data_IF_546326097760
#
_entry.id   IF_546326097760
#
_cell.length_a   1.000
_cell.length_b   1.000
_cell.length_c   1.000
_cell.angle_alpha   90.00
_cell.angle_beta   90.00
_cell.angle_gamma   90.00
#
_symmetry.space_group_name_H-M   'P 1'
#
loop_
_entity.id
_entity.type
_entity.pdbx_description
1 polymer ?
#
# COMPACT_ATOMS: atom_id res chain seq x y z
N UNK A 1 20.08 -0.05 10.02
CA UNK A 1 18.19 -0.43 9.90
C UNK A 1 18.34 0.68 8.59
N UNK A 2 17.53 -0.21 7.46
CA UNK A 2 17.13 0.37 6.60
C UNK A 2 15.67 1.60 6.45
N UNK A 3 16.31 2.40 6.75
CA UNK A 3 15.07 3.64 7.35
C UNK A 3 14.01 4.14 6.20
N UNK A 4 14.53 3.94 4.99
CA UNK A 4 13.78 4.24 3.91
C UNK A 4 12.74 2.72 3.83
N UNK A 5 13.28 1.91 4.23
CA UNK A 5 12.67 0.91 4.00
C UNK A 5 11.20 0.46 4.98
N UNK A 6 11.33 1.17 6.43
CA UNK A 6 10.84 1.41 7.61
C UNK A 6 10.03 2.55 7.06
N UNK A 7 10.03 3.36 6.67
CA UNK A 7 9.25 4.31 6.50
C UNK A 7 8.47 3.66 5.23
N UNK A 8 8.54 3.01 4.52
CA UNK A 8 7.65 2.55 3.01
C UNK A 8 6.63 1.69 3.80
N UNK A 9 7.27 0.37 4.71
CA UNK A 9 6.36 -0.05 5.50
C UNK A 9 5.21 0.65 6.51
N UNK A 10 5.69 1.51 6.81
CA UNK A 10 4.93 1.87 7.98
C UNK A 10 3.74 2.82 6.93
N UNK A 11 4.13 3.60 6.02
CA UNK A 11 3.07 3.60 5.29
C UNK A 11 2.39 2.85 4.15
N UNK A 12 2.53 1.77 4.12
CA UNK A 12 2.06 0.19 3.79
C UNK A 12 0.53 0.10 4.06
N UNK A 13 1.74 0.03 5.65
CA UNK A 13 0.35 -0.40 6.58
C UNK A 13 -0.63 0.17 7.10
N UNK A 14 -0.05 1.45 7.40
CA UNK A 14 -1.60 2.38 7.37
C UNK A 14 -1.83 2.55 6.24
N UNK A 15 -1.91 2.53 5.13
CA UNK A 15 -2.98 2.41 4.06
C UNK A 15 -3.63 1.25 4.09
N UNK A 16 -3.36 0.36 4.45
CA UNK A 16 -3.95 -1.09 4.23
C UNK A 16 -4.68 -1.15 5.69
N UNK A 17 -4.62 -0.57 6.57
CA UNK A 17 -5.36 -0.20 7.83
C UNK A 17 -6.79 0.53 7.60
N UNK A 18 -6.32 1.62 7.08
CA UNK A 18 -6.82 3.31 6.67
C UNK A 18 -8.05 2.38 6.08
N UNK A 19 -7.78 1.96 4.60
CA UNK A 19 -8.31 0.91 3.54
C UNK A 19 -9.59 0.01 4.65
N UNK A 20 -8.96 -1.17 5.02
CA UNK A 20 -9.77 -1.93 5.73
C UNK A 20 -10.91 -1.39 6.48
N UNK A 21 -10.53 -0.19 7.13
CA UNK A 21 -11.93 0.73 7.99
C UNK A 21 -12.90 1.09 7.00
N UNK A 22 -12.35 1.46 6.05
CA UNK A 22 -13.27 2.34 5.35
C UNK A 22 -13.81 1.65 4.74
N UNK A 23 -13.36 0.33 3.86
CA UNK A 23 -14.41 -0.77 3.42
C UNK A 23 -15.43 -1.37 4.47
N UNK A 24 -15.17 -1.13 5.58
CA UNK A 24 -15.60 -2.01 7.09
C UNK A 24 -17.04 -0.76 7.34
N UNK A 25 -16.51 0.58 7.60
CA UNK A 25 -17.59 1.97 8.17
C UNK A 25 -18.23 2.64 7.25
N UNK A 26 -17.36 3.01 5.88
CA UNK A 26 -17.78 3.53 4.60
C UNK A 26 -17.72 5.35 4.48
N UNK A 27 -16.75 5.79 6.41
CA UNK A 27 -16.08 6.65 6.77
C UNK A 27 -15.10 7.29 5.41
N UNK A 28 -15.70 9.00 4.76
CA UNK A 28 -14.55 9.57 3.99
C UNK A 28 -13.13 9.72 4.37
N UNK A 29 -13.58 9.84 6.03
CA UNK A 29 -12.18 10.47 6.58
C UNK A 29 -11.24 9.40 6.00
N UNK A 30 -11.48 8.20 6.50
CA UNK A 30 -10.67 7.10 6.25
C UNK A 30 -10.02 6.77 4.33
N UNK A 31 -11.32 6.82 3.72
CA UNK A 31 -10.73 7.00 2.36
C UNK A 31 -9.58 8.12 2.08
N UNK A 32 -9.82 9.24 2.50
CA UNK A 32 -8.98 10.53 2.28
C UNK A 32 -7.68 10.02 2.71
N UNK A 33 -7.59 9.10 3.67
CA UNK A 33 -6.35 8.85 4.63
C UNK A 33 -5.29 7.69 4.37
N UNK A 34 -6.71 7.10 3.88
CA UNK A 34 -6.18 5.47 2.32
C UNK A 34 -5.26 5.80 1.39
N UNK A 35 -5.81 6.83 0.62
CA UNK A 35 -5.43 7.46 -0.73
C UNK A 35 -3.89 8.41 -0.26
N UNK A 36 -3.70 9.14 0.79
CA UNK A 36 -3.13 9.78 1.27
C UNK A 36 -1.62 8.77 1.65
N UNK A 37 -2.07 7.73 2.25
CA UNK A 37 -0.51 6.88 2.79
C UNK A 37 -0.20 6.08 1.53
N UNK A 38 -1.41 5.80 0.67
CA UNK A 38 -0.91 5.04 -0.63
C UNK A 38 0.05 5.84 -1.07
N UNK A 39 -0.22 6.81 -1.40
CA UNK A 39 0.32 7.97 -2.20
C UNK A 39 1.72 7.77 -1.81
N UNK A 40 1.88 8.59 -0.41
CA UNK A 40 3.28 8.74 0.73
C UNK A 40 4.25 7.46 -0.17
N UNK A 41 3.71 6.13 -0.15
CA UNK A 41 3.72 5.21 0.10
C UNK A 41 4.89 4.83 -1.40
N UNK A 42 3.88 4.78 -2.29
CA UNK A 42 4.50 4.90 -3.54
C UNK A 42 5.48 6.00 -4.05
N UNK A 43 5.56 6.89 -3.08
CA UNK A 43 6.91 8.12 -3.58
C UNK A 43 8.21 7.70 -3.09
N UNK A 44 8.03 6.54 -1.91
CA UNK A 44 9.24 6.57 -1.01
C UNK A 44 9.59 4.88 -1.68
N UNK A 45 8.39 4.56 -2.64
CA UNK A 45 8.93 3.11 -3.43
C UNK A 45 9.80 3.39 -4.55
N UNK A 46 9.16 4.59 -4.98
CA UNK A 46 10.24 5.45 -6.24
C UNK A 46 11.85 5.62 -5.68
N UNK A 47 11.60 6.19 -4.94
CA UNK A 47 13.07 6.47 -3.99
C UNK A 47 13.92 5.42 -3.48
N UNK A 48 13.83 4.14 -3.38
CA UNK A 48 14.27 2.84 -3.00
C UNK A 48 14.37 1.55 -3.96
N UNK A 49 14.13 1.81 -5.07
CA UNK A 49 13.67 1.12 -6.39
C UNK A 49 14.55 -0.55 -6.04
N UNK A 50 15.95 -0.20 -5.22
CA UNK A 50 17.16 -1.16 -5.40
C UNK A 50 16.44 -1.82 -4.31
N UNK A 51 16.07 -1.32 -3.15
CA UNK A 51 15.23 -2.61 -2.31
C UNK A 51 14.53 -3.44 -1.92
N UNK A 52 13.36 -2.84 -3.06
CA UNK A 52 11.73 -3.04 -3.15
C UNK A 52 11.70 -3.63 -4.25
N UNK A 53 12.16 -3.62 -5.46
CA UNK A 53 11.59 -4.10 -6.81
C UNK A 53 10.48 -3.83 -7.81
N UNK A 54 10.55 -4.50 -8.79
CA UNK A 54 9.39 -4.03 -9.69
C UNK A 54 8.03 -4.74 -9.41
N UNK A 55 7.65 -5.68 -8.58
CA UNK A 55 6.54 -6.25 -8.43
C UNK A 55 5.92 -5.44 -7.21
N UNK A 56 6.48 -4.88 -6.66
CA UNK A 56 6.36 -4.17 -5.37
C UNK A 56 5.92 -2.81 -6.09
N UNK A 57 6.45 -2.33 -6.52
CA UNK A 57 6.05 -0.91 -7.43
C UNK A 57 4.88 -1.19 -8.02
N UNK A 58 4.57 -2.43 -8.99
CA UNK A 58 3.11 -2.59 -9.38
C UNK A 58 1.97 -2.90 -8.72
N UNK A 59 2.25 -3.31 -7.52
CA UNK A 59 1.36 -3.31 -6.63
C UNK A 59 0.62 -2.05 -6.25
N UNK A 60 1.88 -1.07 -5.91
CA UNK A 60 1.94 -0.23 -5.47
C UNK A 60 1.00 0.77 -6.77
N UNK A 61 1.26 0.90 -7.44
CA UNK A 61 0.75 1.54 -8.61
C UNK A 61 -1.03 0.74 -8.85
N UNK A 62 -0.93 0.02 -8.86
CA UNK A 62 -2.42 -0.45 -9.09
C UNK A 62 -3.71 -0.25 -8.21
N UNK A 63 -3.11 -0.39 -6.11
CA UNK A 63 -3.82 0.39 -5.40
C UNK A 63 -4.35 1.38 -5.53
N UNK A 64 -3.44 2.54 -6.31
CA UNK A 64 -3.14 4.17 -6.32
C UNK A 64 -4.60 4.22 -7.68
N UNK A 65 -4.31 2.98 -8.48
CA UNK A 65 -5.60 3.03 -9.77
C UNK A 65 -6.73 3.19 -9.27
N UNK A 66 -7.00 2.29 -8.00
CA UNK A 66 -8.00 1.83 -7.43
C UNK A 66 -8.65 3.33 -6.69
N UNK A 67 -7.72 3.59 -5.98
CA UNK A 67 -8.25 4.27 -4.50
C UNK A 67 -8.33 5.87 -5.52
N UNK A 68 -7.45 6.16 -6.26
CA UNK A 68 -7.64 7.72 -6.79
C UNK A 68 -9.37 7.82 -7.57
N UNK A 69 -9.57 7.09 -8.72
CA UNK A 69 -11.13 6.66 -8.89
C UNK A 69 -11.99 6.51 -7.66
N UNK A 70 -11.79 6.26 -6.45
CA UNK A 70 -12.82 5.80 -5.73
C UNK A 70 -12.83 7.28 -4.78
N UNK A 71 -11.81 7.78 -4.69
CA UNK A 71 -12.20 9.12 -4.14
C UNK A 71 -12.70 9.77 -5.38
N UNK A 72 -12.75 10.01 -6.11
CA UNK A 72 -13.80 10.58 -7.30
C UNK A 72 -14.76 10.27 -7.55
N UNK A 73 -15.11 8.95 -6.99
CA UNK A 73 -16.25 8.27 -7.20
C UNK A 73 -17.19 8.56 -5.82
N UNK A 74 -16.47 8.56 -4.52
CA UNK A 74 -17.34 9.14 -3.56
C UNK A 74 -17.76 10.25 -3.43
N UNK A 75 -16.76 11.35 -3.54
CA UNK A 75 -16.60 12.97 -3.46
C UNK A 75 -17.79 13.20 -4.64
N UNK A 76 -16.99 13.13 -5.75
CA UNK A 76 -17.75 13.94 -6.87
C UNK A 76 -18.71 12.97 -7.39
N UNK A 77 -19.33 12.25 -7.18
CA UNK A 77 -20.90 11.49 -7.87
C UNK A 77 -21.48 11.07 -6.63
N UNK A 78 -21.38 11.15 -5.72
CA UNK A 78 -22.17 10.19 -4.37
C UNK A 78 -21.94 8.86 -4.24
N UNK A 79 -21.22 8.34 -5.42
CA UNK A 79 -21.39 7.01 -5.94
C UNK A 79 -20.77 5.96 -4.69
N UNK A 80 -21.08 5.48 -3.46
CA UNK A 80 -20.50 5.19 -2.29
C UNK A 80 -20.04 3.56 -2.62
N UNK A 81 -21.03 2.78 -3.58
CA UNK A 81 -20.90 1.30 -3.42
C UNK A 81 -19.52 1.10 -4.42
N UNK A 82 -19.67 2.21 -5.54
CA UNK A 82 -18.75 2.38 -6.59
C UNK A 82 -17.05 2.05 -5.56
N UNK A 83 -17.34 3.43 -4.57
CA UNK A 83 -16.01 3.98 -4.42
C UNK A 83 -15.49 2.57 -3.18
N UNK A 84 -16.48 1.90 -2.40
CA UNK A 84 -16.09 0.52 -1.82
C UNK A 84 -15.54 -0.36 -2.47
N UNK A 85 -15.48 -0.60 -3.78
CA UNK A 85 -15.61 -1.91 -4.30
C UNK A 85 -14.40 -1.41 -5.15
N UNK A 86 -14.12 -0.58 -5.43
CA UNK A 86 -12.47 0.39 -5.75
C UNK A 86 -11.56 -0.02 -4.78
N UNK A 87 -12.42 0.55 -3.41
CA UNK A 87 -11.31 0.30 -2.33
C UNK A 87 -10.96 -1.18 -1.94
N UNK A 88 -11.79 -2.09 -2.11
CA UNK A 88 -11.63 -3.64 -1.60
C UNK A 88 -10.23 -3.87 -2.80
N UNK A 89 -10.56 -3.73 -4.53
CA UNK A 89 -9.12 -4.15 -5.09
C UNK A 89 -8.15 -3.66 -4.83
N UNK A 90 -7.53 -2.27 -3.91
CA UNK A 90 -6.65 -1.80 -4.03
C UNK A 90 -6.03 -2.42 -2.30
N UNK A 91 -7.05 -2.59 -1.13
CA UNK A 91 -6.96 -3.60 -0.23
C UNK A 91 -6.77 -4.92 -0.66
N UNK A 92 -6.37 -5.45 -1.87
CA UNK A 92 -5.98 -6.75 -1.93
C UNK A 92 -4.78 -6.37 -2.62
N UNK A 93 -4.34 -5.64 -3.82
CA UNK A 93 -3.26 -5.22 -3.91
C UNK A 93 -2.43 -4.77 -2.65
N UNK A 94 -2.63 -4.11 -1.91
CA UNK A 94 -2.46 -3.47 -0.53
C UNK A 94 -1.61 -4.55 0.11
N UNK A 95 -2.72 -5.75 0.34
CA UNK A 95 -1.90 -6.81 1.15
C UNK A 95 -0.41 -7.74 0.28
N UNK A 96 -1.16 -8.14 -1.16
CA UNK A 96 0.14 -8.27 -2.11
C UNK A 96 1.06 -7.71 -2.07
N UNK A 97 1.50 -6.34 -1.38
CA UNK A 97 2.62 -5.52 -1.19
C UNK A 97 3.15 -5.87 0.21
N UNK A 98 2.51 -6.51 0.99
CA UNK A 98 2.72 -6.79 2.50
C UNK A 98 3.18 -8.23 2.22
N UNK A 99 2.64 -9.36 1.62
CA UNK A 99 3.11 -10.66 1.43
C UNK A 99 4.93 -10.35 0.62
N UNK A 100 4.73 -9.70 -0.67
CA UNK A 100 6.05 -9.34 -0.89
C UNK A 100 7.39 -9.07 -0.17
N UNK A 101 7.27 -7.81 0.60
CA UNK A 101 8.02 -6.84 1.50
C UNK A 101 8.54 -8.32 2.66
N UNK A 102 7.71 -8.99 3.38
CA UNK A 102 7.52 -10.04 4.02
C UNK A 102 8.09 -11.16 3.36
N UNK A 103 8.42 -11.21 2.86
CA UNK A 103 9.47 -12.41 2.07
C UNK A 103 10.89 -12.14 1.52
N UNK A 104 10.32 -10.54 0.81
CA UNK A 104 11.42 -10.32 0.80
C UNK A 104 12.81 -9.91 2.09
N UNK A 105 12.03 -9.44 3.15
CA UNK A 105 12.61 -9.27 4.47
C UNK A 105 13.22 -10.36 4.45
N UNK A 106 12.55 -11.81 4.98
CA UNK A 106 12.87 -13.04 4.57
C UNK A 106 14.18 -13.69 4.22
N UNK A 107 14.22 -13.14 3.10
CA UNK A 107 15.64 -13.58 2.48
C UNK A 107 16.41 -12.83 2.69
N UNK A 108 15.98 -11.61 2.50
CA UNK A 108 17.62 -10.24 3.22
C UNK A 108 18.15 -10.80 4.71
N UNK A 109 17.45 -11.35 5.62
CA UNK A 109 17.54 -11.64 6.72
C UNK A 109 18.19 -12.99 6.45
N UNK A 110 18.01 -14.53 6.18
CA UNK A 110 18.55 -15.61 5.41
C UNK A 110 20.09 -15.52 5.04
N UNK A 111 20.66 -14.54 3.83
CA UNK A 111 21.50 -14.08 3.38
C UNK A 111 22.58 -13.12 4.41
N UNK A 112 21.87 -12.22 5.17
CA UNK A 112 22.90 -12.07 6.24
C UNK A 112 23.33 -12.67 6.96
N UNK A 113 22.68 -13.86 7.27
CA UNK A 113 23.01 -15.17 7.77
C UNK A 113 23.83 -16.47 7.37
N UNK A 114 24.14 -16.01 6.31
CA UNK A 114 24.69 -16.81 5.43
C UNK A 114 26.19 -16.35 5.42
N UNK A 115 26.27 -14.74 5.13
CA UNK A 115 27.33 -14.16 5.19
C UNK A 115 28.02 -14.13 6.28
N UNK A 116 27.41 -14.38 7.48
CA UNK A 116 28.08 -14.28 9.02
C UNK A 116 28.65 -15.13 9.18
N UNK A 117 28.52 -16.97 8.30
CA UNK A 117 29.14 -17.68 8.11
C UNK A 117 30.53 -17.95 7.55
#
# INVERSE_FOLDING_TARGET
MDWGKVASIFFILMALTSNASFVYTGDAFNLVITVAMSLIATLLKLGSRKTLGAELMATSLVADLHLIPALIAYFGFGMKDVATGLAIGALLANMISVALITIDTILDTIKEEEESY
#
